data_IF_712862993201
#
_entry.id   IF_712862993201
#
_cell.length_a   1.000
_cell.length_b   1.000
_cell.length_c   1.000
_cell.angle_alpha   90.00
_cell.angle_beta   90.00
_cell.angle_gamma   90.00
#
_symmetry.space_group_name_H-M   'P 1'
#
loop_
_entity.id
_entity.type
_entity.pdbx_description
1 polymer ?
#
# COMPACT_ATOMS: atom_id res chain seq x y z
N UNK A 1 -9.54 -20.09 -7.27
CA UNK A 1 -9.73 -20.02 -7.31
C UNK A 1 -8.56 -18.84 -7.50
N UNK A 2 -8.83 -17.95 -7.39
CA UNK A 2 -9.24 -16.85 -7.70
C UNK A 2 -8.33 -16.08 -7.19
N UNK A 3 -7.43 -15.79 -7.43
CA UNK A 3 -6.86 -15.14 -7.53
C UNK A 3 -6.25 -14.07 -7.97
N UNK A 4 -6.33 -13.76 -8.58
CA UNK A 4 -6.10 -12.72 -9.05
C UNK A 4 -5.19 -11.93 -8.35
N UNK A 5 -5.26 -11.15 -8.89
CA UNK A 5 -4.44 -9.97 -8.77
C UNK A 5 -4.89 -9.02 -7.68
N UNK A 6 -5.98 -9.38 -7.17
CA UNK A 6 -6.62 -8.10 -6.87
C UNK A 6 -6.15 -7.89 -4.80
N UNK A 7 -6.29 -7.23 -4.52
CA UNK A 7 -5.97 -7.07 -2.88
C UNK A 7 -7.83 -6.87 -2.25
N UNK A 8 -7.99 -7.71 -1.17
CA UNK A 8 -9.30 -7.10 -0.10
C UNK A 8 -8.28 -6.13 0.30
N UNK A 9 -9.78 -5.32 0.95
CA UNK A 9 -9.49 -3.77 1.63
C UNK A 9 -8.33 -4.18 3.13
N UNK A 10 -8.87 -4.97 3.19
CA UNK A 10 -8.16 -5.47 4.60
C UNK A 10 -6.28 -5.80 3.92
N UNK A 11 -6.13 -6.60 3.13
CA UNK A 11 -4.72 -6.46 2.61
C UNK A 11 -4.01 -5.03 1.88
N UNK A 12 -4.95 -4.23 1.89
CA UNK A 12 -4.57 -2.80 1.13
C UNK A 12 -4.35 -2.23 2.72
N UNK A 13 -5.06 -2.17 3.37
CA UNK A 13 -4.66 -1.12 4.35
C UNK A 13 -3.47 -1.92 5.45
N UNK A 14 -2.83 -3.40 5.11
CA UNK A 14 -2.16 -3.58 5.90
C UNK A 14 -0.69 -3.32 5.71
N UNK A 15 -0.81 -3.12 4.14
CA UNK A 15 0.60 -2.57 3.07
C UNK A 15 0.87 -1.33 3.55
N UNK A 16 -0.30 -0.32 3.44
CA UNK A 16 -0.58 0.53 3.35
C UNK A 16 0.50 1.13 5.10
N UNK A 17 -0.13 0.22 6.36
CA UNK A 17 0.32 0.56 7.42
C UNK A 17 1.85 0.71 7.59
N UNK A 18 2.46 -0.84 6.87
CA UNK A 18 3.69 -0.94 6.82
C UNK A 18 4.10 -0.19 6.04
N UNK A 19 3.95 0.18 4.48
CA UNK A 19 4.50 1.32 4.09
C UNK A 19 4.67 2.55 4.45
N UNK A 20 4.10 3.32 5.58
CA UNK A 20 4.42 3.78 6.57
C UNK A 20 5.47 3.88 7.69
N UNK A 21 5.47 2.65 7.94
CA UNK A 21 6.70 1.71 8.75
C UNK A 21 8.16 2.77 7.70
N UNK A 22 7.64 2.24 6.60
CA UNK A 22 8.95 2.08 5.75
C UNK A 22 9.64 2.84 5.90
N UNK A 23 8.50 4.12 5.32
CA UNK A 23 8.80 5.62 5.11
C UNK A 23 9.40 6.36 5.79
N UNK A 24 8.80 6.22 7.29
CA UNK A 24 9.50 6.49 8.37
C UNK A 24 11.09 5.75 8.55
N UNK A 25 11.31 4.95 7.99
CA UNK A 25 12.72 4.34 8.72
C UNK A 25 13.47 5.10 7.47
N UNK A 26 12.76 6.22 6.39
CA UNK A 26 13.67 6.24 5.40
C UNK A 26 13.78 6.00 3.62
N UNK A 27 12.66 4.70 3.95
CA UNK A 27 12.28 3.82 2.65
C UNK A 27 11.82 5.12 1.38
N UNK A 28 12.15 5.10 0.16
CA UNK A 28 11.08 5.87 -0.89
C UNK A 28 10.07 4.91 -1.16
N UNK A 29 8.62 5.86 -1.70
CA UNK A 29 7.62 4.99 -1.79
C UNK A 29 7.91 3.98 -3.35
N UNK A 30 8.50 4.05 -4.29
CA UNK A 30 9.35 3.26 -4.93
C UNK A 30 9.38 1.70 -4.18
N UNK A 31 10.42 1.99 -3.29
CA UNK A 31 11.27 1.17 -2.21
C UNK A 31 10.06 0.09 -1.48
N UNK A 32 9.10 0.80 -1.50
CA UNK A 32 8.43 0.49 -0.18
C UNK A 32 7.09 -0.68 -1.20
N UNK A 33 7.01 0.11 -2.84
CA UNK A 33 6.01 -0.39 -2.88
C UNK A 33 6.33 -1.83 -4.34
N UNK A 34 7.82 -1.80 -4.50
CA UNK A 34 8.48 -3.09 -4.92
C UNK A 34 8.08 -3.96 -4.58
N UNK A 35 8.30 -4.85 -3.12
CA UNK A 35 7.11 -6.02 -2.82
C UNK A 35 6.44 -6.09 -2.92
N UNK A 36 5.13 -5.31 -2.56
CA UNK A 36 3.90 -5.89 -2.86
C UNK A 36 3.61 -5.99 -4.21
N UNK A 37 4.32 -5.33 -5.23
CA UNK A 37 4.05 -5.62 -6.77
C UNK A 37 3.15 -4.50 -6.98
N UNK A 38 2.72 -3.48 -6.91
CA UNK A 38 2.40 -2.47 -7.17
C UNK A 38 3.12 -1.22 -7.73
N UNK A 39 2.50 -0.44 -8.47
CA UNK A 39 3.23 1.05 -8.77
C UNK A 39 3.39 2.09 -8.03
N UNK A 40 3.78 2.80 -7.89
CA UNK A 40 3.43 3.98 -6.93
C UNK A 40 2.44 4.85 -7.32
N UNK A 41 1.66 5.01 -8.21
CA UNK A 41 0.55 5.09 -8.85
C UNK A 41 -0.57 4.55 -7.71
N UNK A 42 -0.40 3.44 -8.04
CA UNK A 42 -1.52 2.61 -7.45
C UNK A 42 -1.65 2.94 -5.52
N UNK A 43 -0.34 3.00 -5.09
CA UNK A 43 -0.06 3.63 -3.74
C UNK A 43 -0.88 4.39 -3.44
N UNK A 44 -0.94 5.31 -4.40
CA UNK A 44 -1.23 7.05 -3.84
C UNK A 44 -2.47 6.73 -3.72
N UNK A 45 -3.00 6.25 -5.22
CA UNK A 45 -4.67 5.75 -5.24
C UNK A 45 -5.29 5.06 -4.22
N UNK A 46 -4.15 4.16 -3.51
CA UNK A 46 -4.70 3.63 -2.40
C UNK A 46 -5.12 4.22 -1.00
N UNK A 47 -4.13 5.11 -0.88
CA UNK A 47 -3.97 5.82 0.37
C UNK A 47 -5.30 7.34 0.22
N UNK A 48 -5.44 7.47 -0.84
CA UNK A 48 -6.87 8.29 -1.10
C UNK A 48 -7.68 7.53 -1.03
N UNK A 49 -8.10 6.40 -1.38
CA UNK A 49 -9.67 6.19 -1.77
C UNK A 49 -9.52 4.99 -0.35
N UNK A 50 -8.84 4.19 0.12
CA UNK A 50 -8.92 3.41 0.83
C UNK A 50 -8.61 4.03 2.94
N UNK A 51 -7.32 4.31 2.66
CA UNK A 51 -6.70 4.30 3.70
C UNK A 51 -7.22 6.12 4.31
N UNK A 52 -7.82 5.92 5.42
CA UNK A 52 -8.51 7.03 5.85
C UNK A 52 -8.06 7.51 7.44
N UNK A 53 -7.17 7.93 7.88
CA UNK A 53 -6.46 8.07 9.12
C UNK A 53 -7.19 8.57 9.88
N UNK A 54 -8.18 8.50 10.50
CA UNK A 54 -8.88 8.94 10.85
C UNK A 54 -9.37 9.32 10.93
N UNK A 55 -9.54 9.50 10.67
CA UNK A 55 -10.49 9.82 10.91
C UNK A 55 -11.40 11.05 11.45
#
# INVERSE_FOLDING_TARGET
>A
MPNKKRFSVEQIISHLREAEVFLAQGQTIGQVCRPIGISEQSYYRWRREVWRPEG
#
